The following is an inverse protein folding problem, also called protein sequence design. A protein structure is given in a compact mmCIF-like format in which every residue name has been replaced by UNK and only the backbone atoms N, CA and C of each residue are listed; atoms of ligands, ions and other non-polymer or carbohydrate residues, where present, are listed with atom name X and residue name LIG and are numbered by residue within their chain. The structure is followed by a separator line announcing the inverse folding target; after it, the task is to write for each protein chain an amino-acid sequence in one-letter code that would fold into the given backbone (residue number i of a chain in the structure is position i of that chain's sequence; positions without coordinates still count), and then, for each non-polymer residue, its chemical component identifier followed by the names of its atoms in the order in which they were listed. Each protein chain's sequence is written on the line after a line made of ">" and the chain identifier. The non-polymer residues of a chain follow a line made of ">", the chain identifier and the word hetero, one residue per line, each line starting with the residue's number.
data_IF_679081496931
#
_entry.id   IF_679081496931
#
_cell.length_a   1.000
_cell.length_b   1.000
_cell.length_c   1.000
_cell.angle_alpha   90.00
_cell.angle_beta   90.00
_cell.angle_gamma   90.00
#
_symmetry.space_group_name_H-M   'P 1'
#
loop_
_entity.id
_entity.type
_entity.pdbx_description
1 polymer ?
#
# COMPACT_ATOMS: atom_id res chain seq x y z
N UNK A 1 8.46 -20.27 -6.69
CA UNK A 1 8.95 -18.93 -6.23
C UNK A 1 7.48 -17.52 -5.95
N UNK A 2 7.61 -17.11 -4.62
CA UNK A 2 6.34 -16.56 -4.18
C UNK A 2 7.06 -14.76 -4.19
N UNK A 3 6.06 -14.25 -4.74
CA UNK A 3 6.17 -12.70 -4.91
C UNK A 3 5.23 -11.57 -3.81
N UNK A 4 5.72 -11.19 -2.77
CA UNK A 4 5.60 -10.27 -1.73
C UNK A 4 6.00 -9.01 -2.02
N UNK A 5 4.83 -8.17 -2.14
CA UNK A 5 4.47 -7.06 -2.56
C UNK A 5 3.76 -6.08 -1.15
N UNK A 6 4.23 -5.47 -0.66
CA UNK A 6 4.27 -4.64 0.30
C UNK A 6 2.97 -3.36 0.15
N UNK A 7 1.67 -3.86 -0.07
CA UNK A 7 0.85 -2.60 -1.03
C UNK A 7 0.62 -1.16 -0.46
N UNK A 8 1.32 -1.36 0.83
CA UNK A 8 1.34 0.22 1.89
C UNK A 8 2.12 0.80 1.70
N UNK A 9 3.56 0.60 0.56
CA UNK A 9 4.78 1.42 0.85
C UNK A 9 5.09 1.73 -0.58
N UNK A 10 4.00 1.37 -1.78
CA UNK A 10 4.04 1.28 -3.17
C UNK A 10 3.83 2.84 -3.49
N UNK A 11 5.27 3.50 -4.03
CA UNK A 11 4.60 4.84 -4.24
C UNK A 11 4.55 4.97 -6.18
N UNK A 12 5.02 3.71 -7.02
CA UNK A 12 4.71 3.95 -8.07
C UNK A 12 4.94 2.81 -8.92
N UNK A 13 3.61 2.46 -9.50
CA UNK A 13 3.61 0.89 -10.38
C UNK A 13 4.03 1.50 -12.16
N UNK A 14 4.84 0.22 -12.27
CA UNK A 14 5.17 0.48 -13.90
C UNK A 14 3.76 -0.57 -14.53
N UNK A 15 3.04 0.03 -15.77
CA UNK A 15 1.92 -0.55 -16.16
C UNK A 15 2.54 -1.40 -17.12
N UNK A 16 2.19 -2.41 -18.52
CA UNK A 16 2.31 -2.58 -19.48
C UNK A 16 2.24 -1.86 -20.59
N UNK A 17 1.57 -0.60 -20.74
CA UNK A 17 1.48 0.70 -21.51
C UNK A 17 2.63 1.27 -21.19
N UNK A 18 4.03 1.17 -20.62
CA UNK A 18 4.96 1.72 -20.41
C UNK A 18 4.88 2.68 -19.40
N UNK A 19 4.14 3.09 -18.92
CA UNK A 19 4.16 4.39 -18.00
C UNK A 19 4.33 4.12 -16.74
N UNK A 20 4.87 4.88 -16.15
CA UNK A 20 4.90 5.26 -14.37
C UNK A 20 3.57 5.55 -13.80
N UNK A 21 2.94 5.08 -12.99
CA UNK A 21 1.84 6.41 -12.48
C UNK A 21 2.09 6.47 -10.94
N UNK A 22 1.90 7.44 -10.15
CA UNK A 22 2.28 7.75 -8.78
C UNK A 22 1.35 7.59 -8.30
N UNK A 23 1.59 7.17 -7.28
CA UNK A 23 0.42 6.03 -5.97
C UNK A 23 -0.09 7.16 -5.23
N UNK A 24 -0.83 7.41 -4.77
CA UNK A 24 -1.47 8.24 -3.50
C UNK A 24 -1.28 7.36 -2.55
N UNK A 25 -0.24 7.78 -1.44
CA UNK A 25 -0.43 6.99 -0.28
C UNK A 25 -1.76 6.40 0.48
N UNK A 26 -1.92 4.83 0.66
CA UNK A 26 -2.41 4.48 1.37
C UNK A 26 -3.92 4.13 0.33
N UNK A 27 -3.49 4.48 -0.90
CA UNK A 27 -4.86 4.28 -2.24
C UNK A 27 -4.91 2.73 -2.71
N UNK A 28 -3.55 2.25 -2.60
CA UNK A 28 -3.35 1.14 -3.51
C UNK A 28 -4.20 -0.16 -2.78
N UNK A 29 -4.95 -0.82 -3.48
CA UNK A 29 -5.82 -2.00 -2.88
C UNK A 29 -5.47 -3.09 -4.01
N UNK A 30 -5.59 -4.69 -3.48
CA UNK A 30 -5.44 -5.27 -4.32
C UNK A 30 -6.61 -6.54 -4.11
N UNK A 31 -7.24 -7.06 -5.29
CA UNK A 31 -8.72 -7.10 -4.89
C UNK A 31 -8.96 -7.94 -5.91
N UNK A 32 -10.04 -8.86 -6.09
CA UNK A 32 -10.75 -9.33 -7.25
C UNK A 32 -10.88 -8.80 -8.53
N UNK A 33 -10.42 -8.99 -9.69
CA UNK A 33 -10.35 -8.30 -10.64
C UNK A 33 -11.28 -8.82 -11.82
N UNK A 34 -12.06 -8.99 -12.41
CA UNK A 34 -12.95 -8.95 -13.35
C UNK A 34 -13.13 -7.36 -13.96
N UNK A 35 -12.92 -7.37 -15.10
CA UNK A 35 -13.55 -6.70 -16.14
C UNK A 35 -14.60 -7.42 -17.69
N UNK A 36 -16.14 -7.08 -17.45
CA UNK A 36 -16.72 -7.22 -18.28
C UNK A 36 -17.16 -6.20 -19.04
N UNK A 37 -17.60 -6.34 -20.62
CA UNK A 37 -17.95 -5.62 -21.51
C UNK A 37 -19.47 -6.06 -21.78
N UNK A 38 -20.55 -5.82 -22.95
CA UNK A 38 -21.71 -6.32 -23.20
C UNK A 38 -21.36 -8.11 -23.69
N UNK A 39 -20.18 -8.07 -24.14
CA UNK A 39 -20.27 -9.66 -24.12
C UNK A 39 -20.18 -10.22 -23.52
N UNK A 40 -19.39 -10.62 -22.46
CA UNK A 40 -19.39 -11.22 -20.81
C UNK A 40 -17.86 -10.62 -20.60
N UNK A 41 -17.58 -11.54 -19.79
CA UNK A 41 -16.07 -11.28 -18.96
C UNK A 41 -14.87 -11.30 -20.41
N UNK A 42 -14.11 -10.23 -20.12
CA UNK A 42 -13.32 -9.94 -21.66
C UNK A 42 -11.73 -10.13 -20.67
N UNK A 43 -11.59 -9.95 -19.42
CA UNK A 43 -10.27 -9.51 -19.07
C UNK A 43 -10.20 -10.57 -17.37
N UNK A 44 -10.32 -11.93 -17.37
CA UNK A 44 -9.71 -12.58 -16.22
C UNK A 44 -8.12 -12.31 -16.01
N UNK A 45 -7.42 -11.85 -15.10
CA UNK A 45 -6.17 -12.05 -14.74
C UNK A 45 -5.63 -13.64 -14.58
N UNK A 46 -4.99 -13.97 -15.03
CA UNK A 46 -4.49 -15.86 -15.62
C UNK A 46 -5.21 -16.47 -14.80
N UNK A 47 -6.08 -17.20 -15.97
CA UNK A 47 -6.83 -18.81 -15.33
C UNK A 47 -5.88 -19.82 -15.44
N UNK A 48 -5.53 -19.30 -13.73
CA UNK A 48 -4.58 -20.43 -12.84
C UNK A 48 -5.71 -21.16 -11.83
N UNK A 49 -6.27 -21.96 -13.14
CA UNK A 49 -7.05 -22.95 -12.78
C UNK A 49 -7.98 -22.94 -11.28
N UNK A 50 -7.65 -22.05 -10.18
CA UNK A 50 -8.04 -22.42 -8.74
C UNK A 50 -7.69 -21.23 -8.01
N UNK A 51 -7.07 -20.30 -8.47
CA UNK A 51 -7.42 -18.75 -7.72
C UNK A 51 -7.99 -17.54 -8.75
N UNK A 52 -8.81 -16.54 -7.92
CA UNK A 52 -9.51 -16.20 -8.42
C UNK A 52 -8.94 -14.94 -8.90
N UNK A 53 -9.29 -14.14 -10.25
CA UNK A 53 -8.72 -13.62 -11.42
C UNK A 53 -8.27 -12.16 -10.50
N UNK A 54 -7.23 -11.84 -9.88
CA UNK A 54 -6.47 -10.50 -8.59
C UNK A 54 -5.81 -9.33 -9.28
N UNK A 55 -6.42 -8.03 -8.88
CA UNK A 55 -5.55 -7.05 -9.58
C UNK A 55 -5.70 -6.02 -8.97
N UNK A 56 -4.82 -4.65 -9.34
CA UNK A 56 -4.47 -3.71 -8.52
C UNK A 56 -5.64 -2.47 -8.43
N UNK A 57 -6.24 -1.92 -7.71
CA UNK A 57 -6.87 -0.81 -7.76
C UNK A 57 -5.95 0.49 -6.79
N UNK A 58 -5.67 1.52 -7.52
CA UNK A 58 -5.27 2.54 -6.62
C UNK A 58 -5.35 4.48 -7.22
N UNK A 59 -5.58 5.67 -6.71
CA UNK A 59 -5.62 7.32 -7.25
C UNK A 59 -4.08 6.96 -7.78
N UNK A 60 -4.52 7.71 -8.40
CA UNK A 60 -3.11 8.14 -9.09
C UNK A 60 -3.05 10.11 -9.22
N UNK A 61 -1.67 10.31 -8.95
CA UNK A 61 -1.77 12.69 -9.09
C UNK A 61 -2.28 12.36 -10.46
N UNK A 62 -3.26 13.78 -10.62
CA UNK A 62 -3.36 14.28 -11.41
C UNK A 62 -4.29 13.95 -12.45
N UNK A 63 -5.18 12.75 -12.23
CA UNK A 63 -6.60 11.82 -12.81
C UNK A 63 -7.62 11.67 -11.25
N UNK A 64 -8.34 11.77 -12.50
CA UNK A 64 -9.73 11.85 -11.69
C UNK A 64 -10.34 10.34 -11.05
N UNK A 65 -10.30 9.89 -10.73
CA UNK A 65 -10.74 8.38 -10.23
C UNK A 65 -10.04 7.16 -9.76
N UNK A 66 -10.15 6.19 -10.28
CA UNK A 66 -9.61 4.90 -9.40
C UNK A 66 -9.18 4.36 -10.59
N UNK A 67 -7.91 3.94 -11.44
CA UNK A 67 -7.40 3.19 -12.10
C UNK A 67 -7.44 1.85 -11.41
N UNK A 68 -7.64 0.94 -12.18
CA UNK A 68 -7.97 -0.74 -12.25
C UNK A 68 -7.15 -1.61 -12.82
N UNK A 69 -6.35 -2.06 -12.72
CA UNK A 69 -6.02 -3.21 -14.13
C UNK A 69 -6.26 -4.64 -13.42
N UNK A 70 -5.97 -5.76 -14.36
CA UNK A 70 -5.32 -6.87 -13.91
C UNK A 70 -3.62 -7.06 -13.15
N UNK A 71 -3.54 -7.93 -12.35
CA UNK A 71 -2.29 -7.95 -11.99
C UNK A 71 -1.27 -8.59 -12.95
N UNK A 72 -1.64 -9.10 -13.80
CA UNK A 72 -0.75 -9.72 -15.17
C UNK A 72 -0.39 -7.58 -15.84
N UNK A 73 -0.96 -6.89 -15.77
CA UNK A 73 -0.79 -5.66 -16.51
C UNK A 73 0.56 -5.20 -15.66
N UNK A 74 1.04 -5.06 -14.24
CA UNK A 74 2.06 -4.99 -13.36
C UNK A 74 3.12 -5.15 -13.97
N UNK A 75 4.19 -4.39 -14.29
CA UNK A 75 5.42 -5.05 -14.74
C UNK A 75 6.21 -4.96 -13.54
N UNK A 76 6.46 -3.48 -12.94
CA UNK A 76 6.77 -3.35 -12.19
C UNK A 76 6.27 -2.69 -10.74
N UNK A 77 6.89 -2.19 -9.44
CA UNK A 77 6.55 -1.58 -8.31
C UNK A 77 7.99 -0.69 -8.10
N UNK A 78 7.41 0.42 -7.24
CA UNK A 78 8.19 1.38 -7.03
C UNK A 78 7.96 1.52 -5.31
N UNK A 79 9.14 1.53 -3.90
CA UNK A 79 8.92 1.43 -2.50
C UNK A 79 9.50 3.06 -2.51
N UNK A 80 8.62 3.84 -1.81
CA UNK A 80 9.36 5.08 -1.25
C UNK A 80 10.00 4.38 0.10
N UNK A 81 11.12 5.15 0.92
CA UNK A 81 11.78 4.69 1.65
C UNK A 81 10.34 5.00 2.66
N UNK A 82 10.61 4.63 3.96
CA UNK A 82 9.62 5.29 5.08
C UNK A 82 10.69 5.70 5.67
N UNK A 83 10.66 6.88 5.67
CA UNK A 83 11.15 8.09 6.93
C UNK A 83 10.46 7.64 8.35
N UNK A 84 11.27 6.77 8.55
CA UNK A 84 10.93 6.77 10.02
C UNK A 84 11.13 8.00 10.37
N UNK A 85 10.20 8.96 10.97
CA UNK A 85 10.55 10.14 11.95
C UNK A 85 10.72 9.16 13.24
N UNK A 86 12.28 9.64 13.16
CA UNK A 86 12.64 9.44 15.00
C UNK A 86 11.46 9.56 16.20
N UNK A 87 11.34 8.37 17.13
CA UNK A 87 10.61 8.73 17.72
C UNK A 87 10.13 10.37 18.65
N UNK A 88 9.64 10.95 18.42
CA UNK A 88 9.38 12.64 18.98
C UNK A 88 10.03 12.46 20.70
N UNK A 89 10.89 12.96 20.85
CA UNK A 89 11.45 12.39 22.11
C UNK A 89 10.39 13.50 22.80
N UNK A 90 9.48 12.37 23.29
CA UNK A 90 8.34 13.19 24.49
C UNK A 90 9.26 13.25 25.61
N UNK A 91 9.40 14.52 25.59
CA UNK A 91 9.98 14.98 27.03
C UNK A 91 9.04 15.11 28.02
N UNK A 92 8.84 14.22 28.90
CA UNK A 92 8.34 13.83 29.89
C UNK A 92 8.53 14.97 31.00
N UNK A 93 7.05 15.86 31.54
CA UNK A 93 7.47 16.73 32.27
C UNK A 93 7.79 16.27 33.74
N UNK A 94 9.11 16.96 34.13
CA UNK A 94 9.99 16.62 34.91
C UNK A 94 9.38 17.07 36.52
N UNK A 95 7.93 17.19 36.49
CA UNK A 95 6.84 16.82 37.41
C UNK A 95 6.70 15.41 38.15
N UNK A 96 7.04 14.41 37.54
CA UNK A 96 6.91 12.97 38.31
C UNK A 96 8.30 12.65 38.66
N UNK A 97 9.39 13.11 38.77
CA UNK A 97 10.43 12.25 39.37
C UNK A 97 10.67 12.91 40.79
N UNK A 98 9.88 13.54 41.46
CA UNK A 98 10.56 14.25 42.59
C UNK A 98 9.51 13.54 43.50
N UNK A 99 8.53 12.59 43.49
CA UNK A 99 7.66 12.01 44.22
C UNK A 99 8.23 10.11 44.88
N UNK A 100 9.67 9.83 44.19
CA UNK A 100 10.26 8.73 44.46
C UNK A 100 11.17 8.57 45.25
N UNK A 101 11.39 9.76 46.24
CA UNK A 101 12.67 9.45 46.85
C UNK A 101 12.16 10.03 48.43
N UNK A 102 11.16 9.87 48.80
CA UNK A 102 11.01 10.13 50.30
C UNK A 102 11.33 8.83 51.44
N UNK A 103 12.33 8.51 52.13
CA UNK A 103 12.79 7.58 53.13
C UNK A 103 12.06 8.16 54.59
N UNK A 104 10.85 8.02 54.86
CA UNK A 104 11.13 8.07 56.54
C UNK A 104 10.02 6.72 57.19
N UNK A 105 10.55 5.59 57.30
CA UNK A 105 10.04 4.87 58.50
C UNK A 105 11.05 4.65 59.50
N UNK A 106 10.58 5.86 60.75
CA UNK A 106 10.38 5.40 61.61
C UNK A 106 9.80 5.92 62.62
#
# INVERSE_FOLDING_TARGET
>A
MSLKIDVTTVARVLLRDGSWYEVIPGSLTMDTFQWTDREGITIASVDLEALPPMGIRFKTRGMSGWLSCPLTSVVAVHYEPIELEDPLAVELPSLLSDELDRPSVQ
#
